data_IF_277185403830
#
_entry.id   IF_277185403830
#
_cell.length_a   1.000
_cell.length_b   1.000
_cell.length_c   1.000
_cell.angle_alpha   90.00
_cell.angle_beta   90.00
_cell.angle_gamma   90.00
#
_symmetry.space_group_name_H-M   'P 1'
#
loop_
_entity.id
_entity.type
_entity.pdbx_description
1 polymer ?
#
# COMPACT_ATOMS: atom_id res chain seq x y z
N UNK A 1 13.86 5.11 18.67
CA UNK A 1 15.25 4.21 18.82
C UNK A 1 15.10 3.26 20.55
N UNK A 2 14.92 4.20 21.78
CA UNK A 2 14.83 3.77 22.82
C UNK A 2 13.94 2.85 23.29
N UNK A 3 12.71 2.78 22.42
CA UNK A 3 11.13 2.24 22.71
C UNK A 3 11.33 0.73 21.87
N UNK A 4 12.31 0.91 20.76
CA UNK A 4 12.11 0.07 20.11
C UNK A 4 13.61 -0.84 20.57
N UNK A 5 14.08 -0.85 21.24
CA UNK A 5 15.14 -1.17 21.61
C UNK A 5 14.25 -2.00 22.83
N UNK A 6 13.61 -1.17 23.68
CA UNK A 6 13.06 -1.83 25.17
C UNK A 6 12.00 -3.16 24.72
N UNK A 7 11.19 -2.81 23.76
CA UNK A 7 10.55 -3.10 22.44
C UNK A 7 11.16 -4.63 22.54
N UNK A 8 12.27 -4.75 21.96
CA UNK A 8 13.17 -5.80 21.60
C UNK A 8 13.67 -6.58 22.81
N UNK A 9 14.58 -5.96 23.86
CA UNK A 9 14.44 -6.73 24.91
C UNK A 9 13.41 -7.38 25.72
N UNK A 10 12.42 -6.65 26.10
CA UNK A 10 11.32 -7.39 26.78
C UNK A 10 10.84 -8.84 25.89
N UNK A 11 10.31 -8.70 24.34
CA UNK A 11 10.43 -9.57 23.95
C UNK A 11 11.64 -11.10 24.15
N UNK A 12 12.94 -10.61 24.06
CA UNK A 12 13.90 -11.63 23.96
C UNK A 12 13.90 -12.04 25.30
N UNK A 13 13.88 -11.22 26.42
CA UNK A 13 14.43 -11.64 27.96
C UNK A 13 12.97 -11.73 28.75
N UNK A 14 12.01 -11.16 28.66
CA UNK A 14 10.85 -10.88 29.47
C UNK A 14 9.25 -12.10 29.21
N UNK A 15 9.00 -12.03 28.02
CA UNK A 15 7.77 -12.73 27.35
C UNK A 15 7.57 -14.33 27.82
N UNK A 16 6.98 -14.80 28.55
CA UNK A 16 6.41 -16.06 28.12
C UNK A 16 6.59 -16.23 27.05
N UNK A 17 6.52 -17.69 26.39
CA UNK A 17 6.79 -18.30 25.11
C UNK A 17 4.78 -18.35 24.72
N UNK A 18 4.16 -17.51 24.84
CA UNK A 18 2.82 -17.51 24.72
C UNK A 18 2.54 -17.10 23.19
N UNK A 19 2.40 -17.57 22.20
CA UNK A 19 2.41 -17.42 20.82
C UNK A 19 1.87 -16.11 20.27
N UNK A 20 0.60 -15.38 21.29
CA UNK A 20 -0.11 -14.55 21.44
C UNK A 20 0.17 -12.90 21.75
N UNK A 21 1.50 -13.35 22.71
CA UNK A 21 1.94 -12.30 23.22
C UNK A 21 3.01 -11.84 22.28
N UNK A 22 3.85 -13.07 22.06
CA UNK A 22 4.51 -12.60 20.63
C UNK A 22 4.34 -12.09 19.20
N UNK A 23 2.84 -12.26 19.16
CA UNK A 23 2.30 -11.89 17.73
C UNK A 23 2.26 -10.33 18.29
N UNK A 24 1.69 -10.43 18.94
CA UNK A 24 1.03 -8.84 19.35
C UNK A 24 2.98 -7.87 19.67
N UNK A 25 3.76 -8.09 20.44
CA UNK A 25 4.99 -7.53 19.95
C UNK A 25 5.13 -7.40 18.85
N UNK A 26 5.23 -8.22 17.80
CA UNK A 26 5.87 -8.49 16.97
C UNK A 26 5.32 -7.10 15.63
N UNK A 27 3.45 -7.50 16.25
CA UNK A 27 2.87 -6.26 15.14
C UNK A 27 3.17 -5.31 15.61
N UNK A 28 3.36 -4.68 16.74
CA UNK A 28 3.26 -3.47 17.32
C UNK A 28 5.16 -2.98 16.87
N UNK A 29 5.95 -3.67 17.11
CA UNK A 29 7.81 -3.62 16.40
C UNK A 29 7.25 -2.90 14.92
N UNK A 30 6.76 -4.14 14.52
CA UNK A 30 6.83 -3.55 12.28
C UNK A 30 6.25 -2.63 12.67
N UNK A 31 5.06 -2.43 13.19
CA UNK A 31 4.18 -0.93 12.54
C UNK A 31 5.26 0.40 13.22
N UNK A 32 5.66 0.13 14.33
CA UNK A 32 6.57 1.01 14.84
C UNK A 32 7.74 1.38 13.49
N UNK A 33 8.47 0.21 13.18
CA UNK A 33 9.10 0.38 11.87
C UNK A 33 8.73 0.67 10.58
N UNK A 34 7.45 0.24 10.15
CA UNK A 34 6.85 0.81 9.15
C UNK A 34 6.61 2.47 9.24
N UNK A 35 6.35 2.84 10.48
CA UNK A 35 6.16 4.49 10.51
C UNK A 35 7.08 5.30 10.38
N UNK A 36 8.46 4.52 11.25
CA UNK A 36 9.81 5.42 11.14
C UNK A 36 10.19 5.48 9.70
N UNK A 37 9.92 4.67 9.14
CA UNK A 37 10.24 4.01 7.40
C UNK A 37 9.22 5.12 6.53
N UNK A 38 7.83 5.21 6.59
CA UNK A 38 7.05 6.39 6.48
C UNK A 38 7.59 8.18 6.58
N UNK A 39 8.07 7.92 7.55
CA UNK A 39 8.51 9.23 8.17
C UNK A 39 9.90 9.72 7.20
N UNK A 40 10.79 8.84 7.54
CA UNK A 40 12.04 8.96 7.10
C UNK A 40 12.00 9.27 5.10
N UNK A 41 11.23 8.56 4.42
CA UNK A 41 10.98 8.78 3.05
C UNK A 41 9.77 9.80 2.74
N UNK A 42 8.98 10.42 3.71
CA UNK A 42 8.29 11.68 3.69
C UNK A 42 9.18 12.84 3.42
N UNK A 43 9.87 12.54 4.61
CA UNK A 43 11.38 13.54 4.79
C UNK A 43 12.13 13.47 3.90
N UNK A 44 12.72 12.52 3.18
CA UNK A 44 13.64 12.74 2.08
C UNK A 44 12.56 13.00 0.90
N UNK A 45 11.36 12.76 0.41
CA UNK A 45 11.06 13.69 -0.72
C UNK A 45 10.67 14.91 -0.57
N UNK A 46 10.37 15.20 1.29
CA UNK A 46 10.24 16.86 0.62
C UNK A 46 11.75 17.47 0.62
N UNK A 47 12.83 16.85 1.30
CA UNK A 47 14.63 17.63 1.20
C UNK A 47 14.26 17.47 -0.62
N UNK A 48 14.37 16.60 -1.17
CA UNK A 48 14.52 15.91 -2.32
C UNK A 48 13.67 16.93 -3.13
N UNK A 49 13.12 17.77 -3.34
CA UNK A 49 11.86 18.28 -4.17
C UNK A 49 11.63 17.81 -5.33
N UNK A 50 11.88 15.86 -5.24
CA UNK A 50 11.51 14.86 -5.98
C UNK A 50 9.79 14.77 -6.22
N UNK A 51 9.29 15.03 -5.32
CA UNK A 51 7.73 15.48 -5.70
C UNK A 51 7.09 16.19 -6.26
N UNK A 52 7.70 17.93 -5.93
CA UNK A 52 7.43 18.46 -6.92
C UNK A 52 7.99 18.50 -8.66
N UNK A 53 9.04 17.31 -8.62
CA UNK A 53 9.94 17.46 -10.23
C UNK A 53 8.57 16.34 -10.63
N UNK A 54 7.78 15.45 -9.76
CA UNK A 54 6.80 14.40 -10.33
C UNK A 54 5.72 14.91 -10.79
N UNK A 55 5.22 15.69 -9.69
CA UNK A 55 3.68 16.72 -10.18
C UNK A 55 4.17 17.38 -11.70
N UNK A 56 5.34 18.13 -11.43
CA UNK A 56 5.81 19.13 -12.86
C UNK A 56 5.59 17.98 -14.19
N UNK A 57 6.45 16.85 -13.94
CA UNK A 57 6.38 15.91 -15.19
C UNK A 57 4.73 15.73 -15.69
N UNK A 58 4.24 15.02 -14.52
CA UNK A 58 2.82 14.44 -14.86
C UNK A 58 1.91 15.94 -15.86
N UNK A 59 2.06 17.08 -14.97
CA UNK A 59 1.65 18.36 -15.33
C UNK A 59 2.01 18.81 -17.27
N UNK A 60 3.02 18.32 -17.21
CA UNK A 60 3.69 18.77 -18.54
C UNK A 60 3.36 17.50 -19.69
N UNK A 61 2.72 16.06 -19.33
CA UNK A 61 2.41 15.51 -20.43
C UNK A 61 1.07 15.73 -20.54
N UNK A 62 0.50 15.88 -20.00
CA UNK A 62 -1.21 16.27 -20.63
C UNK A 62 -2.22 17.52 -19.69
N UNK A 63 -1.45 18.46 -18.79
CA UNK A 63 -1.90 19.61 -18.53
C UNK A 63 -3.03 18.70 -17.10
N UNK A 64 -3.22 17.78 -16.71
CA UNK A 64 -3.70 17.36 -16.24
C UNK A 64 -4.90 16.97 -16.23
N UNK A 65 -5.61 16.90 -17.77
CA UNK A 65 -6.84 16.50 -18.30
C UNK A 65 -7.06 15.38 -18.37
N UNK A 66 -6.60 13.88 -17.73
CA UNK A 66 -6.78 13.41 -17.24
C UNK A 66 -7.43 13.15 -15.79
N UNK A 67 -6.76 13.79 -15.02
CA UNK A 67 -7.33 13.80 -13.77
C UNK A 67 -8.47 14.97 -13.56
N UNK A 68 -8.05 15.80 -14.39
CA UNK A 68 -9.78 16.91 -14.60
C UNK A 68 -10.55 16.06 -15.28
N UNK A 69 -10.88 15.18 -16.01
CA UNK A 69 -11.97 14.33 -16.57
C UNK A 69 -12.30 13.48 -15.92
N UNK A 70 -11.87 13.28 -14.94
CA UNK A 70 -12.13 11.94 -13.63
C UNK A 70 -12.00 13.03 -12.05
N UNK A 71 -12.34 14.21 -12.21
CA UNK A 71 -12.15 14.96 -10.80
C UNK A 71 -13.09 14.68 -9.66
N UNK A 72 -14.09 14.02 -9.74
CA UNK A 72 -14.84 13.50 -8.85
C UNK A 72 -14.83 11.98 -8.10
N UNK A 73 -14.59 11.32 -8.91
CA UNK A 73 -13.34 9.81 -8.80
C UNK A 73 -12.19 10.06 -7.85
N UNK A 74 -11.21 11.29 -8.32
CA UNK A 74 -10.13 11.77 -7.42
C UNK A 74 -10.55 12.33 -6.27
N UNK A 75 -11.81 12.88 -6.29
CA UNK A 75 -11.97 13.51 -4.67
C UNK A 75 -13.01 12.79 -4.20
N UNK A 76 -13.36 11.61 -4.57
CA UNK A 76 -13.98 10.71 -3.60
C UNK A 76 -12.76 9.86 -3.19
N UNK A 77 -11.61 9.65 -3.62
CA UNK A 77 -10.72 8.60 -3.41
C UNK A 77 -10.12 9.34 -1.79
N UNK A 78 -9.74 10.67 -2.15
CA UNK A 78 -9.27 11.73 -0.99
C UNK A 78 -10.51 11.41 0.08
N UNK A 79 -11.91 11.52 0.03
CA UNK A 79 -12.97 11.81 1.04
C UNK A 79 -12.48 10.44 1.69
N UNK A 80 -12.98 9.54 1.02
CA UNK A 80 -12.51 7.94 1.51
C UNK A 80 -11.68 8.04 2.51
N UNK A 81 -10.57 8.74 1.65
CA UNK A 81 -9.03 8.58 2.93
C UNK A 81 -9.19 9.50 4.27
N UNK A 82 -9.79 10.38 3.79
CA UNK A 82 -10.24 11.39 5.15
C UNK A 82 -10.92 10.38 5.97
N UNK A 83 -12.19 9.91 5.29
CA UNK A 83 -12.72 8.92 6.25
C UNK A 83 -11.59 7.89 7.19
N UNK A 84 -11.29 6.98 6.30
CA UNK A 84 -10.23 6.26 7.45
C UNK A 84 -9.17 7.24 8.01
N UNK A 85 -8.56 7.95 7.67
CA UNK A 85 -8.10 8.65 8.86
C UNK A 85 -8.92 9.14 10.34
N UNK A 86 -10.14 9.81 10.08
CA UNK A 86 -10.88 10.17 10.99
C UNK A 86 -10.94 8.65 11.56
N UNK A 87 -11.57 7.53 11.17
CA UNK A 87 -11.98 6.50 11.89
C UNK A 87 -10.56 5.74 12.53
N UNK A 88 -9.89 5.92 12.19
CA UNK A 88 -8.89 5.41 12.46
C UNK A 88 -7.95 5.65 13.71
N UNK A 89 -8.13 7.12 13.89
CA UNK A 89 -7.86 8.45 14.67
C UNK A 89 -8.69 8.29 15.86
N UNK A 90 -10.12 8.32 15.48
CA UNK A 90 -10.79 7.82 16.35
C UNK A 90 -10.84 6.73 17.36
N UNK A 91 -10.30 5.70 16.35
CA UNK A 91 -10.24 4.16 17.32
C UNK A 91 -9.03 4.39 17.86
N UNK A 92 -7.85 4.65 17.38
CA UNK A 92 -6.96 5.09 18.41
C UNK A 92 -6.57 5.80 19.55
N UNK A 93 -7.92 6.75 19.75
CA UNK A 93 -8.29 7.46 21.14
C UNK A 93 -8.80 6.52 22.15
N UNK A 94 -9.78 5.82 21.44
CA UNK A 94 -11.01 5.16 21.97
C UNK A 94 -10.23 3.95 22.59
N UNK A 95 -9.32 3.33 22.18
CA UNK A 95 -7.84 2.59 22.48
C UNK A 95 -7.50 2.70 23.63
N UNK A 96 -6.83 4.17 23.44
CA UNK A 96 -6.12 4.66 24.50
C UNK A 96 -6.81 5.29 25.44
N UNK A 97 -8.03 5.92 25.45
CA UNK A 97 -9.04 6.14 26.58
C UNK A 97 -9.18 4.81 27.54
N UNK A 98 -9.52 4.25 27.02
CA UNK A 98 -10.00 2.35 27.12
C UNK A 98 -8.65 1.76 28.10
N UNK A 99 -7.58 1.53 27.67
CA UNK A 99 -6.14 1.58 27.75
C UNK A 99 -6.19 2.35 29.50
N UNK A 100 -6.30 3.80 29.71
CA UNK A 100 -6.33 4.31 30.33
C UNK A 100 -6.94 4.09 31.63
N UNK A 101 -8.57 4.16 31.36
CA UNK A 101 -9.49 3.72 32.43
C UNK A 101 -9.45 2.26 33.12
N UNK A 102 -8.90 1.27 32.11
CA UNK A 102 -9.35 -0.07 33.02
C UNK A 102 -8.42 -0.39 33.68
N UNK A 103 -8.54 -0.83 34.96
CA UNK A 103 -7.70 -0.93 36.29
C UNK A 103 -6.75 -2.23 36.36
N UNK A 104 -7.40 -3.15 35.24
CA UNK A 104 -6.71 -4.45 34.92
C UNK A 104 -5.77 -4.21 33.54
N UNK A 105 -4.83 -4.22 33.73
CA UNK A 105 -3.79 -4.20 32.93
C UNK A 105 -3.40 -5.24 32.67
N UNK A 106 -2.97 -5.43 31.25
CA UNK A 106 -2.68 -6.55 30.50
C UNK A 106 -0.59 -7.18 31.18
N UNK A 107 -0.13 -8.02 31.00
CA UNK A 107 0.61 -8.30 31.56
C UNK A 107 1.79 -7.32 31.32
N UNK A 108 1.65 -7.24 29.44
CA UNK A 108 1.84 -6.07 28.49
C UNK A 108 2.10 -4.61 29.16
N UNK A 109 0.78 -4.09 29.24
CA UNK A 109 0.48 -2.48 29.71
C UNK A 109 1.51 -2.48 30.87
N UNK A 110 1.82 -3.13 31.75
CA UNK A 110 2.31 -3.06 33.22
C UNK A 110 3.92 -2.99 32.62
N UNK A 111 4.48 -4.03 31.58
CA UNK A 111 5.55 -4.11 30.89
C UNK A 111 6.52 -2.87 30.62
N UNK A 112 5.29 -1.92 29.70
CA UNK A 112 5.31 -0.98 29.01
C UNK A 112 4.89 0.47 29.74
N UNK A 113 4.33 0.17 30.71
CA UNK A 113 4.16 1.52 32.12
C UNK A 113 6.06 1.40 32.85
N UNK A 114 6.88 0.51 32.86
CA UNK A 114 8.06 0.11 33.30
C UNK A 114 8.73 1.11 32.86
N UNK A 115 8.78 1.10 31.47
CA UNK A 115 9.57 2.21 30.76
C UNK A 115 9.64 3.60 31.17
N UNK A 116 8.61 4.03 31.77
CA UNK A 116 8.73 5.23 31.92
C UNK A 116 8.41 5.27 33.66
N UNK A 117 10.34 6.12 34.07
CA UNK A 117 10.39 6.07 35.67
C UNK A 117 8.87 6.97 36.36
N UNK A 118 7.77 7.56 35.54
CA UNK A 118 6.69 8.00 36.39
C UNK A 118 5.51 7.23 35.17
N UNK A 119 4.82 5.94 35.74
CA UNK A 119 3.88 5.68 35.37
C UNK A 119 2.40 6.19 34.89
N UNK A 120 2.39 8.05 35.28
CA UNK A 120 1.82 8.47 35.12
C UNK A 120 2.40 9.57 33.47
N UNK A 121 3.38 9.23 33.16
CA UNK A 121 3.74 9.18 32.03
C UNK A 121 3.29 8.77 30.55
N UNK A 122 2.58 7.68 30.63
CA UNK A 122 2.09 6.18 29.91
C UNK A 122 1.61 7.44 28.97
N UNK A 123 0.77 8.53 28.99
CA UNK A 123 -0.04 8.84 28.18
C UNK A 123 0.86 9.35 26.85
N UNK A 124 1.63 9.82 26.69
CA UNK A 124 2.84 10.23 25.86
C UNK A 124 3.11 9.16 24.98
N UNK A 125 2.75 7.64 25.26
CA UNK A 125 3.12 7.01 24.00
C UNK A 125 1.75 6.55 23.00
N UNK A 126 0.61 6.86 23.73
CA UNK A 126 -0.38 7.06 22.96
C UNK A 126 -0.26 8.15 22.10
N UNK A 127 -0.12 9.53 22.52
CA UNK A 127 0.24 10.28 21.27
C UNK A 127 1.81 9.93 20.55
N UNK A 128 2.72 9.70 20.80
CA UNK A 128 3.67 9.50 19.52
C UNK A 128 3.53 8.67 18.93
N UNK A 129 2.65 7.08 19.48
CA UNK A 129 2.01 6.09 18.54
C UNK A 129 0.82 6.99 17.47
N UNK A 130 0.12 8.08 18.15
CA UNK A 130 -0.91 8.50 17.21
C UNK A 130 -0.20 9.30 16.14
N UNK A 131 0.59 9.61 16.65
CA UNK A 131 1.51 10.30 15.15
C UNK A 131 2.02 9.54 14.10
N UNK A 132 2.67 8.43 14.93
CA UNK A 132 2.71 7.54 13.97
C UNK A 132 2.60 7.19 13.18
N UNK A 133 0.86 6.57 13.32
CA UNK A 133 0.39 6.23 12.40
C UNK A 133 -0.19 7.31 11.59
N UNK A 134 -0.55 8.41 11.97
CA UNK A 134 -0.95 9.74 11.34
C UNK A 134 0.03 9.64 9.79
N UNK A 135 1.65 9.69 10.29
CA UNK A 135 2.48 10.33 9.01
C UNK A 135 2.20 8.63 8.40
N UNK A 136 2.71 7.76 8.72
CA UNK A 136 2.27 6.39 7.83
C UNK A 136 1.05 6.48 7.12
N UNK A 137 0.10 6.85 7.59
CA UNK A 137 -0.98 7.07 6.22
C UNK A 137 -1.12 8.06 5.59
N UNK A 138 -0.56 9.22 5.89
CA UNK A 138 0.23 10.64 5.17
C UNK A 138 0.87 9.71 3.59
N UNK A 139 1.85 9.14 4.52
CA UNK A 139 2.82 8.67 3.17
C UNK A 139 2.22 7.59 2.33
N UNK A 140 1.14 6.61 3.06
CA UNK A 140 0.26 5.70 1.96
C UNK A 140 -0.32 6.35 0.99
N UNK A 141 -0.75 7.42 1.83
CA UNK A 141 -1.74 8.64 0.78
C UNK A 141 -0.99 9.22 -0.58
N UNK A 142 -0.08 9.68 0.07
CA UNK A 142 0.94 10.37 -1.10
C UNK A 142 1.10 9.56 -2.10
N UNK A 143 1.35 8.51 -1.99
CA UNK A 143 1.89 7.62 -2.80
C UNK A 143 0.83 6.85 -3.38
N UNK A 144 -0.44 6.58 -2.79
CA UNK A 144 -1.40 6.15 -3.64
C UNK A 144 -2.19 6.99 -4.31
N UNK A 145 -1.77 8.81 -4.32
CA UNK A 145 -2.47 10.04 -5.32
C UNK A 145 -1.56 9.99 -6.31
N UNK A 146 -0.61 10.13 -6.46
CA UNK A 146 0.64 9.74 -7.45
C UNK A 146 0.13 8.80 -8.42
N UNK A 147 -0.01 7.97 -7.93
CA UNK A 147 -0.36 6.52 -8.60
C UNK A 147 -1.74 6.43 -9.29
N UNK A 148 -2.67 6.78 -8.46
CA UNK A 148 -3.72 7.51 -9.20
C UNK A 148 -3.74 8.61 -10.39
N UNK A 149 -3.25 9.54 -9.64
CA UNK A 149 -3.15 10.37 -10.92
C UNK A 149 -2.26 9.84 -12.22
N UNK A 150 -1.01 9.27 -12.49
CA UNK A 150 -1.00 8.49 -13.46
C UNK A 150 -1.71 7.70 -13.93
N UNK A 151 -2.63 6.84 -13.30
CA UNK A 151 -2.88 5.89 -14.07
C UNK A 151 -4.52 6.61 -14.49
N UNK A 152 -4.95 7.68 -13.99
CA UNK A 152 -5.92 9.03 -14.95
C UNK A 152 -5.38 9.20 -15.96
N UNK A 153 -4.08 9.90 -16.10
CA UNK A 153 -3.46 10.22 -17.25
C UNK A 153 -3.27 9.24 -17.96
N UNK A 154 -3.06 8.34 -18.42
CA UNK A 154 -2.57 6.75 -19.12
C UNK A 154 -4.45 6.63 -19.88
N UNK A 155 -5.09 6.48 -18.87
CA UNK A 155 -6.75 5.93 -18.92
C UNK A 155 -7.31 6.86 -19.71
N UNK A 156 -6.84 8.28 -20.24
CA UNK A 156 -7.08 9.60 -20.49
C UNK A 156 -6.85 9.34 -22.01
N UNK A 157 -4.97 9.41 -21.76
CA UNK A 157 -4.51 8.74 -23.25
C UNK A 157 -5.41 7.56 -24.07
N UNK A 158 -5.42 6.57 -23.22
CA UNK A 158 -5.77 5.29 -24.07
C UNK A 158 -7.32 5.85 -24.65
N UNK A 159 -8.47 6.40 -23.56
CA UNK A 159 -9.67 6.75 -24.28
C UNK A 159 -9.28 7.55 -25.29
N UNK A 160 -8.40 8.70 -25.78
CA UNK A 160 -7.86 9.35 -27.02
C UNK A 160 -7.56 9.18 -28.06
N UNK A 161 -6.87 7.80 -28.13
CA UNK A 161 -6.55 6.84 -28.57
C UNK A 161 -7.82 6.03 -29.32
N UNK A 162 -8.49 5.71 -28.43
CA UNK A 162 -9.55 4.52 -28.95
C UNK A 162 -10.73 5.33 -29.48
N UNK A 163 -11.00 6.71 -29.39
CA UNK A 163 -11.68 7.34 -29.90
C UNK A 163 -11.43 8.02 -30.98
N UNK A 164 -10.20 8.38 -31.21
CA UNK A 164 -9.26 9.14 -32.82
C UNK A 164 -10.12 8.93 -33.90
N UNK A 165 -10.67 10.03 -34.76
CA UNK A 165 -11.95 10.18 -35.24
C UNK A 165 -11.22 11.35 -36.28
N UNK A 166 -11.54 11.27 -37.46
CA UNK A 166 -11.15 12.67 -38.90
C UNK A 166 -10.80 12.27 -39.80
N UNK A 167 -10.23 13.38 -40.30
CA UNK A 167 -9.33 13.14 -42.23
C UNK A 167 -8.30 12.80 -41.35
N UNK A 168 -7.87 12.34 -42.76
CA UNK A 168 -6.53 11.40 -42.63
C UNK A 168 -5.56 12.19 -42.19
N UNK A 169 -5.23 13.36 -42.79
CA UNK A 169 -4.49 14.32 -42.52
C UNK A 169 -4.01 14.82 -41.03
N UNK A 170 -5.27 15.03 -40.25
CA UNK A 170 -5.82 15.10 -38.83
C UNK A 170 -5.27 14.16 -38.27
N UNK A 171 -5.57 12.96 -38.72
CA UNK A 171 -5.15 11.46 -38.48
C UNK A 171 -3.47 11.66 -37.79
N UNK A 172 -2.53 11.70 -39.02
CA UNK A 172 -1.22 12.09 -39.30
C UNK A 172 -1.31 12.85 -38.00
N UNK A 173 -1.54 14.05 -38.32
CA UNK A 173 -0.53 15.36 -37.24
C UNK A 173 -1.11 14.85 -35.57
N UNK A 174 -2.35 14.04 -35.30
CA UNK A 174 -2.71 13.75 -33.91
C UNK A 174 -1.68 12.35 -33.79
N UNK A 175 -1.51 11.67 -34.31
CA UNK A 175 -0.51 10.33 -34.46
C UNK A 175 0.77 10.47 -33.96
N UNK A 176 1.18 11.36 -34.53
CA UNK A 176 2.08 12.12 -34.08
C UNK A 176 2.17 12.64 -32.70
N UNK A 177 1.49 13.78 -32.81
CA UNK A 177 1.28 14.57 -31.25
C UNK A 177 1.16 13.56 -29.74
N UNK A 178 0.47 12.14 -30.35
CA UNK A 178 0.01 11.15 -29.72
C UNK A 178 1.60 10.58 -28.76
N UNK A 179 2.69 10.25 -30.07
CA UNK A 179 4.24 9.52 -29.85
C UNK A 179 4.86 10.82 -28.81
N UNK A 180 4.92 11.81 -29.00
CA UNK A 180 5.38 12.71 -28.30
C UNK A 180 4.86 12.70 -27.35
N UNK A 181 3.17 12.56 -26.36
CA UNK A 181 2.74 12.71 -25.49
C UNK A 181 3.37 11.39 -24.72
N UNK A 182 2.76 10.52 -25.72
CA UNK A 182 3.02 9.02 -24.95
C UNK A 182 4.40 9.09 -24.43
N UNK A 183 5.53 9.50 -25.15
CA UNK A 183 6.62 9.66 -24.36
C UNK A 183 6.87 10.65 -23.18
N UNK A 184 6.30 11.21 -23.07
CA UNK A 184 6.08 12.19 -21.90
C UNK A 184 5.29 11.32 -20.82
N UNK A 185 4.59 10.84 -20.85
CA UNK A 185 3.97 10.01 -19.91
C UNK A 185 4.90 8.82 -19.19
N UNK A 186 5.28 8.10 -20.20
CA UNK A 186 6.46 7.42 -20.20
C UNK A 186 7.58 7.53 -19.61
N UNK A 187 7.95 9.16 -19.49
CA UNK A 187 9.08 9.78 -18.79
C UNK A 187 8.59 9.81 -17.31
N UNK A 188 7.07 10.28 -16.91
CA UNK A 188 6.26 10.29 -15.74
C UNK A 188 6.13 9.25 -15.11
N UNK A 189 5.82 8.16 -15.47
CA UNK A 189 6.20 6.93 -15.14
C UNK A 189 7.34 6.53 -14.57
N UNK A 190 8.26 6.38 -15.64
CA UNK A 190 9.33 6.08 -15.37
C UNK A 190 10.19 6.54 -14.03
N UNK A 191 9.66 8.07 -13.67
CA UNK A 191 9.88 9.17 -12.79
C UNK A 191 9.50 8.52 -11.14
N UNK A 192 7.59 8.21 -11.54
CA UNK A 192 7.23 7.97 -10.54
C UNK A 192 8.08 6.59 -10.21
N UNK A 193 8.16 5.73 -10.49
CA UNK A 193 9.05 4.02 -10.07
C UNK A 193 10.28 4.75 -9.47
N UNK A 194 10.89 5.72 -9.71
CA UNK A 194 11.89 5.79 -9.94
C UNK A 194 12.03 6.66 -8.33
N UNK A 195 11.08 7.14 -7.74
CA UNK A 195 10.77 7.81 -6.56
C UNK A 195 10.27 7.17 -5.54
N UNK A 196 9.66 5.88 -5.67
CA UNK A 196 8.81 5.39 -4.98
C UNK A 196 9.11 3.64 -5.00
N UNK A 197 9.53 2.98 -6.02
CA UNK A 197 10.61 1.59 -5.67
C UNK A 197 11.10 1.34 -4.52
N UNK A 198 11.76 2.17 -4.01
CA UNK A 198 12.17 1.29 -2.94
C UNK A 198 11.61 1.82 -1.58
N UNK A 199 9.95 2.72 -1.57
CA UNK A 199 9.20 2.80 -0.42
C UNK A 199 8.28 1.65 -0.74
N UNK A 200 7.76 1.29 -2.28
CA UNK A 200 7.27 0.44 -2.55
C UNK A 200 7.55 -1.19 -1.79
N UNK A 201 9.12 -1.52 -1.89
CA UNK A 201 9.64 -2.66 -1.75
C UNK A 201 9.55 -2.69 0.06
N UNK A 202 10.03 -1.73 0.80
CA UNK A 202 9.80 -1.55 2.03
C UNK A 202 8.67 -1.62 2.39
N UNK A 203 7.48 -1.20 2.40
CA UNK A 203 6.17 -1.71 2.54
C UNK A 203 5.91 -2.26 2.27
N UNK A 204 6.17 -3.02 0.90
CA UNK A 204 5.90 -4.80 1.45
C UNK A 204 6.20 -5.59 2.28
N UNK A 205 7.23 -5.95 2.21
CA UNK A 205 8.54 -6.40 3.26
C UNK A 205 7.93 -6.15 4.43
N UNK A 206 7.12 -4.82 5.13
CA UNK A 206 6.46 -4.88 6.37
C UNK A 206 5.10 -5.44 6.62
N UNK A 207 4.12 -5.10 5.14
CA UNK A 207 2.67 -5.09 5.51
C UNK A 207 3.18 -7.36 5.32
N UNK A 208 3.86 -7.70 4.60
CA UNK A 208 3.34 -8.95 4.39
C UNK A 208 3.37 -10.02 5.54
N UNK A 209 4.48 -9.87 6.89
CA UNK A 209 4.45 -10.06 7.89
C UNK A 209 3.41 -9.95 8.79
N UNK A 210 3.09 -8.26 8.79
CA UNK A 210 1.91 -7.93 9.27
C UNK A 210 0.45 -8.62 8.99
N UNK A 211 0.50 -9.11 7.97
CA UNK A 211 -0.86 -9.66 7.77
C UNK A 211 -0.64 -11.20 7.87
N UNK A 212 0.76 -11.24 8.01
CA UNK A 212 0.64 -13.15 8.72
C UNK A 212 0.17 -12.76 10.16
N UNK A 213 0.70 -11.98 10.68
CA UNK A 213 0.19 -12.03 12.22
C UNK A 213 -1.04 -11.61 13.00
N UNK A 214 -1.35 -11.07 11.93
CA UNK A 214 -2.84 -10.10 12.33
C UNK A 214 -3.91 -11.78 12.06
N UNK A 215 -3.64 -12.48 10.81
CA UNK A 215 -4.38 -13.39 10.81
C UNK A 215 -4.29 -14.36 11.00
N UNK A 216 -2.99 -14.59 11.84
CA UNK A 216 -2.69 -15.89 13.24
C UNK A 216 -3.09 -15.27 14.72
N UNK A 217 -3.40 -14.16 14.54
CA UNK A 217 -3.96 -13.39 15.69
C UNK A 217 -5.33 -14.19 15.85
N UNK A 218 -6.19 -13.72 14.09
CA UNK A 218 -7.41 -14.32 14.34
C UNK A 218 -7.78 -15.54 14.52
N UNK A 219 -7.19 -16.48 13.94
CA UNK A 219 -7.01 -18.01 13.92
C UNK A 219 -6.97 -18.36 15.25
N UNK A 220 -6.12 -17.92 16.47
CA UNK A 220 -5.79 -18.37 17.50
C UNK A 220 -7.02 -17.93 18.87
N UNK A 221 -7.61 -16.43 18.56
CA UNK A 221 -8.28 -16.40 19.23
C UNK A 221 -10.01 -16.21 18.98
N UNK A 222 -10.64 -16.63 18.39
CA UNK A 222 -12.10 -17.41 17.99
C UNK A 222 -12.57 -18.37 18.70
N UNK A 223 -12.11 -17.45 20.37
CA UNK A 223 -13.05 -17.79 21.33
C UNK A 223 -14.42 -17.17 21.69
N UNK A 224 -14.45 -15.84 21.23
CA UNK A 224 -15.61 -15.18 21.73
C UNK A 224 -15.65 -14.03 20.79
N UNK A 225 -16.69 -13.72 20.35
CA UNK A 225 -17.56 -12.48 19.44
C UNK A 225 -16.62 -11.46 19.92
N UNK A 226 -16.56 -10.91 20.90
CA UNK A 226 -15.82 -9.52 21.72
C UNK A 226 -14.58 -9.32 21.47
N UNK A 227 -13.92 -10.44 21.19
CA UNK A 227 -12.34 -10.31 20.55
C UNK A 227 -12.78 -10.03 19.04
N UNK A 228 -13.29 -10.97 18.39
CA UNK A 228 -12.97 -10.65 16.72
C UNK A 228 -13.49 -9.08 16.58
N UNK A 229 -14.47 -8.57 17.71
CA UNK A 229 -14.91 -7.05 17.49
C UNK A 229 -13.77 -5.98 17.45
N UNK A 230 -12.46 -6.53 18.49
CA UNK A 230 -11.75 -5.77 18.91
C UNK A 230 -10.31 -6.07 17.76
N UNK A 231 -10.63 -7.37 16.93
CA UNK A 231 -9.27 -7.24 15.95
C UNK A 231 -9.99 -7.23 14.88
N UNK A 232 -11.03 -7.25 14.39
CA UNK A 232 -11.53 -6.56 13.19
C UNK A 232 -10.81 -5.25 12.46
N UNK A 233 -10.67 -4.01 13.44
CA UNK A 233 -9.97 -2.74 12.97
C UNK A 233 -8.93 -3.11 12.61
N UNK A 234 -8.12 -3.83 12.92
CA UNK A 234 -6.43 -3.89 12.58
C UNK A 234 -6.66 -5.01 11.37
N UNK A 235 -7.32 -5.80 10.97
CA UNK A 235 -7.34 -6.70 10.11
C UNK A 235 -8.04 -5.90 8.91
N UNK A 236 -9.13 -5.25 8.84
CA UNK A 236 -9.08 -4.11 8.29
C UNK A 236 -8.47 -3.14 7.53
N UNK A 237 -7.82 -2.39 8.75
CA UNK A 237 -6.75 -1.75 8.28
C UNK A 237 -5.63 -1.97 7.38
N UNK A 238 -5.03 -3.58 8.22
CA UNK A 238 -3.97 -4.09 7.17
C UNK A 238 -4.14 -4.66 6.17
N UNK A 239 -5.51 -5.02 5.54
CA UNK A 239 -6.18 -5.28 4.27
C UNK A 239 -5.87 -4.49 3.28
N UNK A 240 -6.34 -2.97 4.61
CA UNK A 240 -6.35 -1.65 3.52
C UNK A 240 -5.48 -1.86 3.11
N UNK A 241 -3.88 -1.41 3.95
CA UNK A 241 -2.92 -1.20 3.79
C UNK A 241 -1.74 -1.50 2.60
N UNK A 242 -2.25 -3.37 2.72
CA UNK A 242 -1.89 -4.41 1.15
C UNK A 242 -2.13 -3.50 0.17
N UNK A 243 -3.62 -3.60 0.03
CA UNK A 243 -4.45 -3.36 -1.06
C UNK A 243 -3.90 -1.76 -1.47
N UNK A 244 -3.95 -1.15 -0.93
CA UNK A 244 -2.96 0.39 -1.23
C UNK A 244 -2.05 0.35 -1.82
N UNK A 245 -0.93 -0.38 -1.36
CA UNK A 245 0.32 -0.41 -2.11
C UNK A 245 0.44 -1.24 -3.17
N UNK A 246 -0.56 -2.29 -3.52
CA UNK A 246 -0.01 -3.23 -3.97
C UNK A 246 -1.45 -2.63 -5.76
N UNK A 247 -2.65 -2.82 -5.25
CA UNK A 247 -3.98 -2.32 -6.35
C UNK A 247 -3.03 -0.75 -7.08
N UNK A 248 -3.31 0.12 -6.38
CA UNK A 248 -2.95 1.42 -7.00
C UNK A 248 -1.51 1.63 -8.28
N UNK A 249 -0.66 0.36 -7.91
CA UNK A 249 0.56 0.47 -8.95
C UNK A 249 0.10 -0.56 -9.82
N UNK A 250 -0.41 -1.69 -9.76
CA UNK A 250 -0.92 -2.71 -10.10
C UNK A 250 -1.87 -1.87 -11.55
N UNK A 251 -2.80 -0.78 -11.33
CA UNK A 251 -4.07 -0.17 -11.83
C UNK A 251 -2.94 0.38 -13.17
N UNK A 252 -2.26 1.23 -12.53
CA UNK A 252 -1.09 1.80 -13.57
C UNK A 252 -0.42 0.68 -14.26
N UNK A 253 0.38 -0.28 -14.55
CA UNK A 253 0.21 -0.95 -15.23
C UNK A 253 -0.20 -1.76 -16.64
N UNK A 254 -1.22 -1.92 -15.67
CA UNK A 254 -2.54 -2.71 -16.71
C UNK A 254 -3.10 -1.98 -17.52
N UNK A 255 -3.22 -0.39 -17.22
CA UNK A 255 -3.68 0.18 -18.45
C UNK A 255 -2.36 0.62 -19.11
N UNK A 256 -1.33 0.49 -18.86
CA UNK A 256 -0.11 1.09 -19.73
C UNK A 256 -0.19 -0.38 -20.89
N UNK A 257 -0.28 -1.28 -20.34
CA UNK A 257 -0.48 -2.68 -21.29
C UNK A 257 -1.90 -2.55 -21.99
N UNK A 258 -3.00 -1.89 -21.69
CA UNK A 258 -4.00 -1.70 -22.49
C UNK A 258 -4.45 -0.80 -23.23
N UNK A 259 -2.97 -0.37 -23.26
CA UNK A 259 -3.02 1.40 -24.55
C UNK A 259 -2.39 0.12 -25.87
N UNK A 260 -2.00 -0.59 -26.47
CA UNK A 260 -1.75 -1.71 -27.43
C UNK A 260 -3.10 -1.93 -27.74
N UNK A 261 -3.89 -2.50 -26.93
CA UNK A 261 -5.35 -3.23 -27.37
C UNK A 261 -6.43 -1.81 -27.62
N UNK A 262 -5.87 -0.53 -27.09
CA UNK A 262 -6.68 0.75 -27.21
C UNK A 262 -6.69 0.88 -28.57
N UNK A 263 -5.49 1.27 -28.81
CA UNK A 263 -4.80 1.21 -30.37
C UNK A 263 -5.05 0.15 -31.48
N UNK A 264 -5.64 -1.05 -30.98
CA UNK A 264 -5.95 -2.09 -32.49
C UNK A 264 -7.56 -2.03 -32.52
N UNK A 265 -7.84 -1.68 -31.07
CA UNK A 265 -10.06 -1.49 -31.33
C UNK A 265 -10.22 -0.31 -32.39
N UNK A 266 -9.44 0.64 -32.67
CA UNK A 266 -10.00 1.74 -33.63
C UNK A 266 -9.99 1.72 -34.97
N UNK A 267 -11.02 1.51 -35.44
CA UNK A 267 -11.33 1.11 -36.77
C UNK A 267 -10.77 2.15 -37.69
N UNK A 268 -11.00 3.55 -37.15
CA UNK A 268 -10.58 4.53 -38.04
C UNK A 268 -8.90 4.49 -38.44
N UNK A 269 -7.93 4.05 -37.37
CA UNK A 269 -6.45 3.91 -37.82
C UNK A 269 -6.45 2.72 -38.98
N UNK A 270 -6.75 1.46 -38.65
CA UNK A 270 -7.03 0.53 -39.66
C UNK A 270 -7.49 0.57 -40.59
N UNK A 271 -8.14 1.27 -40.59
CA UNK A 271 -9.53 1.35 -41.77
C UNK A 271 -10.08 2.44 -42.61
N UNK A 272 -9.95 2.92 -44.24
CA UNK A 272 -9.24 1.96 -44.62
C UNK A 272 -7.71 2.19 -44.67
N UNK A 273 -7.24 1.33 -44.98
CA UNK A 273 -5.28 1.60 -45.67
C UNK A 273 -4.97 2.79 -46.21
N UNK A 274 -4.15 3.04 -44.92
CA UNK A 274 -3.32 4.11 -45.70
C UNK A 274 -1.84 3.91 -44.94
N UNK A 275 -0.60 3.94 -45.64
CA UNK A 275 0.85 3.52 -45.17
C UNK A 275 1.40 4.32 -44.18
N UNK A 276 1.12 5.33 -44.18
CA UNK A 276 1.57 6.37 -43.55
C UNK A 276 1.01 6.47 -41.90
N UNK A 277 0.00 6.25 -41.62
CA UNK A 277 -0.84 6.01 -40.62
C UNK A 277 -0.66 4.80 -39.99
N UNK A 278 -0.88 3.70 -40.84
CA UNK A 278 0.14 2.56 -40.49
C UNK A 278 1.13 2.28 -40.02
N UNK A 279 2.42 2.70 -40.58
CA UNK A 279 3.17 3.24 -40.00
C UNK A 279 3.42 3.89 -38.67
N UNK A 280 3.12 5.05 -38.60
CA UNK A 280 2.75 5.92 -37.27
C UNK A 280 2.04 5.02 -36.31
N UNK A 281 1.12 4.22 -36.52
CA UNK A 281 0.44 3.24 -35.50
C UNK A 281 1.58 2.25 -34.91
N UNK A 282 2.02 1.80 -36.22
CA UNK A 282 2.94 0.54 -35.78
C UNK A 282 3.97 0.99 -34.97
N UNK A 283 4.22 2.22 -34.94
CA UNK A 283 5.49 3.01 -34.78
C UNK A 283 5.29 3.33 -33.25
N UNK A 284 3.89 3.83 -32.97
CA UNK A 284 3.39 4.06 -31.76
C UNK A 284 2.99 2.61 -30.88
N UNK A 285 2.63 1.52 -31.37
CA UNK A 285 2.34 0.58 -30.68
C UNK A 285 4.06 -0.36 -30.51
N UNK A 286 5.01 -0.16 -31.08
CA UNK A 286 6.71 -0.55 -30.35
C UNK A 286 6.91 0.43 -29.42
N UNK A 287 6.32 1.67 -29.32
CA UNK A 287 6.98 2.09 -28.45
C UNK A 287 5.96 1.75 -27.05
N UNK A 288 4.37 1.49 -26.97
CA UNK A 288 4.25 0.83 -26.29
C UNK A 288 4.57 0.10 -25.66
N UNK A 289 5.06 -1.15 -26.02
CA UNK A 289 5.83 -2.29 -25.87
C UNK A 289 6.79 -2.19 -24.83
N UNK A 290 7.31 -1.01 -24.39
CA UNK A 290 8.04 -1.39 -22.99
C UNK A 290 7.91 -2.17 -22.22
N UNK A 291 8.66 -2.99 -22.13
CA UNK A 291 8.59 -4.26 -21.08
C UNK A 291 9.26 -3.27 -19.36
N UNK A 292 8.66 -3.41 -18.48
CA UNK A 292 8.62 -2.85 -17.56
C UNK A 292 8.09 -1.74 -17.14
N UNK A 293 7.09 -0.66 -18.22
CA UNK A 293 6.31 0.13 -18.07
C UNK A 293 5.69 0.05 -16.51
N UNK A 294 5.65 1.07 -15.41
CA UNK A 294 4.81 0.94 -14.16
C UNK A 294 5.71 1.37 -12.85
N UNK A 295 5.09 0.76 -11.35
CA UNK A 295 5.66 1.02 -10.53
C UNK A 295 6.28 -0.74 -10.14
N UNK A 296 7.26 -0.63 -9.90
CA UNK A 296 8.69 -1.78 -9.64
C UNK A 296 8.64 -1.90 -8.08
N UNK A 297 9.39 -3.13 -7.85
CA UNK A 297 9.33 -3.50 -6.48
C UNK A 297 10.79 -3.44 -6.20
N UNK A 298 11.42 -2.40 -5.88
CA UNK A 298 13.06 -2.24 -5.98
C UNK A 298 13.79 -2.92 -7.44
N UNK A 299 13.07 -2.22 -8.81
CA UNK A 299 13.28 -2.83 -10.00
C UNK A 299 13.50 -4.44 -10.39
N UNK A 300 13.29 -5.04 -9.66
CA UNK A 300 13.22 -6.73 -9.26
C UNK A 300 11.68 -7.65 -10.45
N UNK A 301 10.80 -6.69 -10.36
CA UNK A 301 9.55 -6.80 -10.85
C UNK A 301 8.50 -5.94 -10.77
N UNK A 302 7.85 -5.86 -11.84
CA UNK A 302 6.99 -4.55 -11.70
C UNK A 302 5.32 -5.29 -10.95
N UNK A 303 5.09 -4.48 -10.40
CA UNK A 303 3.55 -4.85 -9.49
C UNK A 303 2.11 -4.89 -10.52
N UNK A 304 2.07 -6.25 -10.56
CA UNK A 304 1.18 -6.16 -11.50
C UNK A 304 0.20 -7.53 -10.42
N UNK A 305 -1.08 -7.40 -10.93
CA UNK A 305 -2.60 -8.56 -10.41
C UNK A 305 -1.82 -10.00 -9.79
N UNK A 306 -1.50 -10.69 -11.32
CA UNK A 306 -0.93 -11.84 -10.40
C UNK A 306 0.32 -11.90 -9.70
N UNK A 307 0.97 -11.17 -9.24
CA UNK A 307 2.09 -10.87 -8.60
C UNK A 307 1.52 -10.85 -7.13
N UNK A 308 0.20 -9.65 -7.05
CA UNK A 308 -0.44 -9.63 -5.86
C UNK A 308 -0.86 -10.71 -5.13
N UNK A 309 -1.59 -11.83 -6.35
CA UNK A 309 -2.12 -13.27 -5.82
C UNK A 309 -1.35 -14.01 -5.40
N UNK A 310 -0.05 -14.37 -6.20
CA UNK A 310 1.10 -15.12 -5.29
C UNK A 310 1.30 -14.60 -4.14
N UNK A 311 2.08 -13.38 -3.95
CA UNK A 311 2.01 -12.84 -2.58
C UNK A 311 0.79 -13.21 -1.27
N UNK A 312 -0.58 -13.18 -1.96
CA UNK A 312 -1.86 -13.35 -0.95
C UNK A 312 -1.61 -14.89 -0.87
N UNK A 313 -1.27 -15.91 -1.50
CA UNK A 313 -1.56 -17.26 -2.02
C UNK A 313 -0.27 -17.82 -1.20
N UNK A 314 1.19 -17.12 -0.96
CA UNK A 314 1.98 -17.58 -0.45
C UNK A 314 1.83 -16.87 1.07
N UNK A 315 1.03 -15.76 1.62
CA UNK A 315 0.41 -15.40 2.99
C UNK A 315 -0.46 -16.62 3.62
N UNK A 316 -1.29 -16.91 2.17
CA UNK A 316 -2.32 -17.76 2.95
C UNK A 316 -1.62 -19.58 3.30
N UNK A 317 -0.63 -19.43 2.38
CA UNK A 317 0.02 -21.13 2.31
C UNK A 317 1.18 -20.97 3.78
N UNK A 318 2.14 -20.16 4.13
CA UNK A 318 2.41 -19.54 5.02
C UNK A 318 1.78 -19.74 6.76
N UNK A 319 0.59 -18.90 6.96
CA UNK A 319 -0.04 -19.03 7.73
C UNK A 319 -0.94 -20.66 7.84
N UNK A 320 -1.42 -21.30 7.07
CA UNK A 320 -1.51 -22.39 7.10
C UNK A 320 -0.36 -23.45 7.90
N UNK A 321 1.19 -23.23 7.48
CA UNK A 321 1.55 -23.74 7.98
C UNK A 321 2.12 -23.68 8.95
N UNK A 322 2.10 -22.33 9.29
CA UNK A 322 2.21 -21.99 10.62
C UNK A 322 1.11 -22.24 11.69
N UNK A 323 0.13 -22.85 10.84
CA UNK A 323 -1.09 -23.16 12.09
C UNK A 323 -1.17 -24.74 12.13
N UNK A 324 -0.38 -25.05 11.38
CA UNK A 324 0.29 -26.52 11.47
C UNK A 324 1.33 -27.47 11.82
N UNK A 325 2.07 -26.00 12.17
CA UNK A 325 3.56 -26.70 13.19
C UNK A 325 2.89 -26.14 14.52
N UNK A 326 2.07 -25.77 14.84
CA UNK A 326 1.68 -25.79 16.20
C UNK A 326 1.54 -26.46 17.16
N UNK A 327 2.55 -26.86 18.31
CA UNK A 327 2.63 -28.22 19.02
C UNK A 327 1.22 -28.61 19.97
N UNK A 328 0.51 -29.23 19.64
CA UNK A 328 -0.49 -29.56 20.47
C UNK A 328 -0.67 -29.20 21.90
N UNK A 329 -1.92 -28.64 22.44
CA UNK A 329 -1.37 -28.13 23.95
C UNK A 329 -1.33 -29.98 24.50
N UNK A 330 0.03 -29.82 25.20
CA UNK A 330 -0.05 -31.09 26.23
C UNK A 330 -0.66 -30.51 27.70
N UNK A 331 -2.10 -30.78 27.46
CA UNK A 331 -2.98 -31.13 28.89
C UNK A 331 -2.60 -31.80 29.61
N UNK A 332 -1.54 -31.25 30.92
CA UNK A 332 -1.19 -32.05 32.15
C UNK A 332 -2.82 -32.31 32.46
N UNK A 333 -2.63 -33.84 32.12
CA UNK A 333 -3.81 -34.15 33.12
C UNK A 333 -3.83 -34.19 34.81
N UNK A 334 -3.81 -33.22 35.67
CA UNK A 334 -3.92 -33.84 37.07
C UNK A 334 -4.69 -35.33 36.86
N UNK A 335 -3.67 -35.50 37.85
CA UNK A 335 -4.06 -37.31 37.92
C UNK A 335 -4.80 -36.85 39.32
N UNK A 336 -5.77 -36.53 40.09
CA UNK A 336 -6.47 -37.18 41.03
C UNK A 336 -5.69 -37.98 42.05
N UNK A 337 -4.99 -37.74 42.44
CA UNK A 337 -4.18 -38.59 43.94
C UNK A 337 -5.41 -38.91 44.66
N UNK A 338 -5.71 -40.37 45.05
CA UNK A 338 -7.05 -40.73 45.36
C UNK A 338 -6.78 -40.52 46.59
N UNK A 339 -7.61 -40.45 47.17
CA UNK A 339 -8.39 -40.90 49.28
C UNK A 339 -9.98 -41.77 48.57
#
# INVERSE_FOLDING_TARGET
>A
MYYLGFMAKTMFYKSSFYVLDMSLQLLSMIWHVESILSTVFLVYWQLSGKLEGLKAKLEVCQNFRGVRSKTHKFYDGARWFIILYVVTTVFNVCYSAKFYFEKLHSVWAMLISEMFYYKKLGFIMSIISSYMYSVWLTTTYVFVTYANAAYFEVSYFNKQIRNLSGTRDFLKEELLKNIEKFRLISEAIAELDMVFRLYTFAMLATVIPILIFTLMMLNQHMSSFTDFLICAPFILFCTCAFCSVTIAPARVHEECQNLKHSLCKNKNIWQPYDPEIYQLANTLSNHCEQNGLGISIWGFATLSRPLILGTLSATAMMMSLLTDLKPERIIEVTVEDGN
#
